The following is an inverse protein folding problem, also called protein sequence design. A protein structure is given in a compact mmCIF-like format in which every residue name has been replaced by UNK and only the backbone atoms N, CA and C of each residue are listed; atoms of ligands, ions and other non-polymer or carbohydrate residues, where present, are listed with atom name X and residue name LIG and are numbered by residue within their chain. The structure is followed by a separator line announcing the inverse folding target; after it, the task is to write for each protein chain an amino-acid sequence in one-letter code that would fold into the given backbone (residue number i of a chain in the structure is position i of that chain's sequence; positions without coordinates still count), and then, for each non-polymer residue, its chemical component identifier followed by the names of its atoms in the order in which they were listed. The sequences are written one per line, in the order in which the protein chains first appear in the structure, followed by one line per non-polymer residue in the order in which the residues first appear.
data_IF_200938944480
#
_entry.id   IF_200938944480
#
_cell.length_a   1.000
_cell.length_b   1.000
_cell.length_c   1.000
_cell.angle_alpha   90.00
_cell.angle_beta   90.00
_cell.angle_gamma   90.00
#
_symmetry.space_group_name_H-M   'P 1'
#
loop_
_entity.id
_entity.type
_entity.pdbx_description
1 polymer ?
#
# COMPACT_ATOMS: atom_id res chain seq x y z
N UNK A 1 -19.16 -3.82 4.16
CA UNK A 1 -18.82 -2.89 2.46
C UNK A 1 -18.78 -2.05 2.68
N UNK A 2 -17.19 -1.39 1.80
CA UNK A 2 -16.50 -0.98 1.66
C UNK A 2 -16.30 -0.52 -0.02
N UNK A 3 -17.09 0.18 -0.61
CA UNK A 3 -16.99 0.20 -2.26
C UNK A 3 -17.29 1.83 -2.27
N UNK A 4 -16.72 2.65 -1.96
CA UNK A 4 -16.15 3.83 -3.21
C UNK A 4 -15.87 3.81 -4.39
N UNK A 5 -16.74 3.51 -5.42
CA UNK A 5 -16.46 3.60 -6.81
C UNK A 5 -15.04 4.70 -7.04
N UNK A 6 -13.80 4.28 -7.09
CA UNK A 6 -12.85 5.85 -7.30
C UNK A 6 -12.92 5.89 -8.63
N UNK A 7 -13.55 7.21 -8.82
CA UNK A 7 -13.69 8.30 -10.33
C UNK A 7 -12.03 7.98 -11.05
N UNK A 8 -12.41 8.18 -12.44
CA UNK A 8 -10.80 8.34 -13.15
C UNK A 8 -9.50 9.03 -12.63
N UNK A 9 -10.83 10.10 -12.09
CA UNK A 9 -9.58 11.74 -12.00
C UNK A 9 -8.82 10.77 -10.18
N UNK A 10 -9.27 10.45 -9.62
CA UNK A 10 -8.93 9.28 -8.23
C UNK A 10 -8.03 9.31 -8.61
N UNK A 11 -7.91 8.13 -9.71
CA UNK A 11 -6.96 7.09 -9.80
C UNK A 11 -5.90 7.85 -10.52
N UNK A 12 -5.95 8.58 -11.36
CA UNK A 12 -4.81 9.55 -12.22
C UNK A 12 -4.22 10.64 -10.62
N UNK A 13 -5.04 11.08 -9.72
CA UNK A 13 -4.15 11.55 -8.70
C UNK A 13 -3.64 10.59 -7.86
N UNK A 14 -4.08 9.02 -7.41
CA UNK A 14 -3.08 8.40 -7.10
C UNK A 14 -2.14 8.16 -7.73
N UNK A 15 -1.96 7.94 -8.98
CA UNK A 15 -0.71 7.70 -10.06
C UNK A 15 0.36 8.48 -9.36
N UNK A 16 0.14 10.16 -9.58
CA UNK A 16 0.68 11.29 -9.26
C UNK A 16 1.44 11.16 -7.96
N UNK A 17 0.19 10.95 -7.07
CA UNK A 17 0.83 10.72 -5.32
C UNK A 17 2.01 9.17 -5.50
N UNK A 18 1.46 8.52 -6.40
CA UNK A 18 2.89 7.50 -5.82
C UNK A 18 4.26 8.18 -6.39
N UNK A 19 4.36 8.78 -7.46
CA UNK A 19 5.15 9.24 -8.37
C UNK A 19 5.83 9.84 -7.41
N UNK A 20 5.51 11.08 -6.65
CA UNK A 20 5.84 11.97 -5.94
C UNK A 20 6.39 11.36 -4.62
N UNK A 21 5.77 10.69 -3.91
CA UNK A 21 5.88 9.48 -2.86
C UNK A 21 7.31 9.10 -2.88
N UNK A 22 7.20 8.09 -4.18
CA UNK A 22 8.95 7.24 -4.39
C UNK A 22 10.00 8.17 -4.95
N UNK A 23 9.81 9.54 -5.14
CA UNK A 23 11.03 10.68 -5.14
C UNK A 23 11.31 11.56 -3.63
N UNK A 24 10.37 11.91 -2.96
CA UNK A 24 10.41 12.35 -1.99
C UNK A 24 10.24 11.64 -0.62
N UNK A 25 9.37 10.68 -0.40
CA UNK A 25 9.02 10.02 0.98
C UNK A 25 10.01 8.55 1.05
N UNK A 26 11.06 8.07 0.78
CA UNK A 26 11.55 7.00 1.02
C UNK A 26 11.30 6.59 1.92
N UNK A 27 11.13 7.23 3.18
CA UNK A 27 10.99 6.61 4.73
C UNK A 27 9.39 6.23 4.67
N UNK A 28 8.54 6.66 4.12
CA UNK A 28 7.34 6.51 4.50
C UNK A 28 6.90 5.19 3.33
N UNK A 29 7.50 5.23 2.16
CA UNK A 29 7.25 4.16 1.02
C UNK A 29 8.05 2.24 1.78
N UNK A 30 8.92 3.09 2.61
CA UNK A 30 9.84 1.83 3.28
C UNK A 30 9.33 1.78 4.20
N UNK A 31 8.40 2.21 4.77
CA UNK A 31 7.54 1.47 6.03
C UNK A 31 6.09 0.93 5.72
N UNK A 32 5.32 1.21 4.78
CA UNK A 32 4.72 0.83 4.30
C UNK A 32 5.25 -0.48 3.14
N UNK A 33 6.04 -0.46 2.97
CA UNK A 33 6.71 -1.97 2.39
C UNK A 33 6.97 -2.97 2.98
N UNK A 34 7.34 -2.28 4.51
CA UNK A 34 7.51 -3.87 4.95
C UNK A 34 6.01 -4.52 6.39
N UNK A 35 4.69 -3.40 6.03
CA UNK A 35 3.45 -4.13 6.75
C UNK A 35 2.52 -4.25 4.97
N UNK A 36 3.52 -4.37 4.12
CA UNK A 36 2.71 -5.43 2.56
C UNK A 36 3.36 -6.84 2.72
N UNK A 37 2.37 -7.49 3.00
CA UNK A 37 2.32 -8.62 2.50
C UNK A 37 1.63 -9.33 1.04
N UNK A 38 2.15 -10.40 0.89
CA UNK A 38 1.97 -10.77 -0.22
C UNK A 38 2.71 -10.79 -1.33
N UNK A 39 2.71 -11.82 -2.56
CA UNK A 39 3.42 -11.07 -3.85
C UNK A 39 2.75 -10.65 -5.23
N UNK A 40 3.37 -10.53 -6.43
CA UNK A 40 2.63 -10.16 -7.42
C UNK A 40 2.64 -11.12 -8.15
N UNK A 41 1.52 -11.63 -8.57
CA UNK A 41 0.70 -12.63 -9.09
C UNK A 41 0.32 -12.21 -10.64
N UNK A 42 1.16 -11.05 -11.12
CA UNK A 42 0.86 -11.06 -12.69
C UNK A 42 -0.45 -10.25 -13.15
N UNK A 43 -1.34 -10.55 -11.95
CA UNK A 43 -2.81 -10.17 -12.59
C UNK A 43 -3.05 -8.61 -13.44
N UNK A 44 -2.13 -8.01 -13.66
CA UNK A 44 -2.72 -6.73 -14.64
C UNK A 44 -3.08 -5.47 -14.19
N UNK A 45 -3.66 -5.48 -13.10
CA UNK A 45 -4.36 -4.51 -12.57
C UNK A 45 -3.78 -3.00 -12.47
N UNK A 46 -2.35 -3.02 -12.04
CA UNK A 46 -1.44 -1.86 -11.73
C UNK A 46 -1.42 -1.06 -13.21
N UNK A 47 -1.43 -2.06 -14.43
CA UNK A 47 -0.93 -1.76 -15.56
C UNK A 47 -2.30 -1.42 -16.19
N UNK A 48 -3.29 -1.48 -15.74
CA UNK A 48 -4.58 -1.39 -16.60
C UNK A 48 -5.39 -0.39 -15.90
N UNK A 49 -4.28 0.30 -14.46
CA UNK A 49 -5.44 1.37 -13.17
C UNK A 49 -5.68 2.49 -13.84
N UNK A 50 -5.08 3.46 -14.48
CA UNK A 50 -5.29 5.10 -15.54
C UNK A 50 -5.02 4.70 -16.50
N UNK A 51 -4.67 4.16 -17.76
CA UNK A 51 -4.46 3.46 -18.91
C UNK A 51 -3.85 2.23 -19.22
N UNK A 52 -3.77 1.64 -20.07
CA UNK A 52 -3.64 0.36 -20.58
C UNK A 52 -1.96 1.11 -20.61
N UNK A 53 -0.84 0.16 -19.83
CA UNK A 53 0.66 0.43 -20.04
C UNK A 53 1.11 -0.19 -20.85
N UNK A 54 2.15 0.70 -21.56
CA UNK A 54 2.64 -0.54 -22.99
C UNK A 54 3.16 -1.40 -22.75
N UNK A 55 3.92 -1.52 -21.64
CA UNK A 55 5.21 -3.16 -21.47
C UNK A 55 4.07 -3.77 -20.74
N UNK A 56 2.47 -3.50 -20.64
CA UNK A 56 1.73 -5.04 -20.48
C UNK A 56 1.62 -5.79 -22.15
N UNK A 57 2.01 -6.66 -21.36
CA UNK A 57 1.90 -7.90 -22.85
C UNK A 57 1.04 -9.26 -21.87
N UNK A 58 1.10 -10.03 -22.62
CA UNK A 58 0.26 -11.54 -22.46
C UNK A 58 -1.20 -11.62 -22.89
N UNK A 59 -2.18 -12.24 -22.16
CA UNK A 59 -3.11 -12.34 -22.70
C UNK A 59 -3.56 -11.76 -21.36
N UNK A 60 -5.52 -11.82 -21.95
CA UNK A 60 -6.09 -11.02 -20.67
C UNK A 60 -6.44 -12.35 -19.72
N UNK A 61 -6.31 -13.00 -19.85
CA UNK A 61 -6.36 -14.19 -18.87
C UNK A 61 -4.96 -14.71 -18.03
N UNK A 62 -3.76 -14.14 -18.79
CA UNK A 62 -2.55 -14.36 -18.20
C UNK A 62 -2.05 -13.45 -19.14
N UNK A 63 -1.73 -12.18 -18.26
CA UNK A 63 -1.14 -10.79 -17.91
C UNK A 63 0.12 -10.66 -17.56
N UNK A 64 1.33 -9.93 -18.00
CA UNK A 64 2.31 -9.94 -18.10
C UNK A 64 2.90 -8.25 -17.95
N UNK A 65 3.71 -8.38 -17.07
CA UNK A 65 4.43 -7.13 -16.92
C UNK A 65 5.91 -7.59 -18.07
N UNK A 66 5.89 -7.17 -19.30
CA UNK A 66 7.34 -7.26 -20.15
C UNK A 66 8.68 -6.88 -19.43
N UNK A 67 8.40 -5.35 -18.43
CA UNK A 67 9.79 -4.95 -18.44
C UNK A 67 9.92 -5.29 -16.12
N UNK A 68 9.17 -6.19 -15.89
CA UNK A 68 9.02 -6.74 -14.73
C UNK A 68 10.41 -6.98 -14.05
N UNK A 69 11.44 -7.71 -14.47
CA UNK A 69 12.74 -7.68 -14.33
C UNK A 69 13.73 -7.14 -14.36
N UNK A 70 13.41 -6.20 -15.51
CA UNK A 70 14.34 -5.40 -16.34
C UNK A 70 14.51 -3.49 -15.74
N UNK A 71 13.84 -3.07 -15.99
CA UNK A 71 14.13 -1.73 -15.55
C UNK A 71 12.74 -1.21 -15.34
N UNK A 72 11.43 -1.45 -14.17
CA UNK A 72 10.68 -0.79 -13.56
C UNK A 72 10.47 0.24 -12.94
N UNK A 73 10.35 1.21 -13.08
CA UNK A 73 9.55 2.36 -12.62
C UNK A 73 9.72 2.24 -10.96
N UNK A 74 10.40 2.92 -9.73
CA UNK A 74 10.16 2.84 -8.59
C UNK A 74 8.75 3.23 -8.37
N UNK A 75 8.07 3.90 -9.30
CA UNK A 75 6.44 3.90 -8.83
C UNK A 75 5.55 2.66 -9.00
N UNK A 76 6.18 1.95 -10.26
CA UNK A 76 5.69 0.45 -10.23
C UNK A 76 6.08 -0.79 -9.03
N UNK A 77 7.24 -0.38 -9.04
CA UNK A 77 7.58 -1.40 -8.18
C UNK A 77 7.34 -1.49 -6.72
N UNK A 78 7.12 -0.44 -6.33
CA UNK A 78 6.65 0.12 -5.02
C UNK A 78 5.03 -0.01 -4.93
N UNK A 79 4.23 -0.55 -5.64
CA UNK A 79 2.78 -0.60 -6.15
C UNK A 79 2.79 -1.91 -5.48
N UNK A 80 1.48 -2.23 -4.33
CA UNK A 80 0.43 -0.66 -3.79
C UNK A 80 1.71 0.02 -2.53
N UNK A 81 1.63 1.17 -2.55
CA UNK A 81 2.32 1.67 -1.29
C UNK A 81 1.25 1.64 -0.19
N UNK A 82 0.34 1.91 -0.65
CA UNK A 82 -0.81 1.62 0.54
C UNK A 82 -2.35 1.40 0.17
N UNK A 83 -3.52 1.06 1.33
CA UNK A 83 -4.21 0.95 1.22
C UNK A 83 -5.31 1.46 -0.09
N UNK A 84 -4.99 2.78 -0.04
CA UNK A 84 -5.60 3.66 -1.08
C UNK A 84 -5.34 2.85 -2.54
N UNK A 85 -3.97 2.30 -2.87
CA UNK A 85 -3.57 1.83 -4.44
C UNK A 85 -4.56 0.33 -4.25
N UNK A 86 -4.89 -0.32 -3.07
CA UNK A 86 -6.03 -1.44 -3.36
C UNK A 86 -7.11 -1.19 -3.89
N UNK A 87 -7.71 -0.04 -3.43
CA UNK A 87 -8.43 0.50 -3.09
C UNK A 87 -9.19 0.58 -4.60
N UNK A 88 -7.87 1.47 -4.99
CA UNK A 88 -8.07 2.19 -6.71
C UNK A 88 -7.91 0.37 -7.88
N UNK A 89 -7.79 -0.66 -7.44
CA UNK A 89 -7.40 -2.18 -8.29
C UNK A 89 -9.32 -2.99 -7.29
N UNK A 90 -10.06 -2.11 -6.60
CA UNK A 90 -10.99 -2.74 -5.86
C UNK A 90 -10.23 -3.98 -5.52
N UNK A 91 -9.56 -4.21 -4.31
CA UNK A 91 -8.97 -5.16 -3.60
C UNK A 91 -8.64 -6.50 -4.11
N UNK A 92 -8.65 -6.33 -5.99
CA UNK A 92 -8.73 -7.42 -6.69
C UNK A 92 -7.08 -7.83 -6.97
N UNK A 93 -6.09 -7.65 -5.89
CA UNK A 93 -4.74 -7.82 -5.85
C UNK A 93 -4.13 -8.70 -5.11
N UNK A 94 -3.14 -9.33 -5.28
CA UNK A 94 -2.43 -10.31 -3.75
C UNK A 94 -2.31 -9.65 -2.65
N UNK A 95 -1.67 -8.43 -3.38
CA UNK A 95 -1.01 -7.84 -2.14
C UNK A 95 -1.93 -7.11 -0.69
N UNK A 96 -1.64 -7.00 0.71
CA UNK A 96 -2.33 -6.86 1.49
C UNK A 96 -1.46 -6.15 2.75
N UNK A 97 -2.10 -5.22 3.93
CA UNK A 97 -1.19 -4.77 4.71
C UNK A 97 -2.12 -5.04 6.18
N UNK A 98 -1.04 -5.69 7.19
CA UNK A 98 -1.19 -5.76 7.82
C UNK A 98 -1.53 -4.74 8.68
N UNK A 99 -2.41 -4.54 9.67
CA UNK A 99 -2.52 -3.09 10.65
C UNK A 99 -1.26 -3.61 11.69
N UNK A 100 -0.87 -2.63 11.61
CA UNK A 100 0.26 -2.79 13.08
C UNK A 100 -0.85 -2.98 14.52
N UNK A 101 -0.64 -4.30 14.90
CA UNK A 101 -1.26 -5.35 15.99
C UNK A 101 -0.79 -3.94 17.39
N UNK A 102 -2.09 -3.33 17.46
CA UNK A 102 -2.03 -2.33 18.42
C UNK A 102 -1.88 -3.27 19.55
N UNK A 103 -0.61 -3.62 19.80
CA UNK A 103 -0.36 -4.54 21.05
C UNK A 103 -0.71 -3.87 22.74
N UNK A 104 -2.00 -4.05 22.55
CA UNK A 104 -2.27 -3.00 23.81
C UNK A 104 -1.72 -3.03 24.91
N UNK A 105 -0.73 -2.12 25.02
CA UNK A 105 0.46 -1.77 26.49
C UNK A 105 -0.99 -1.53 27.55
N UNK A 106 -1.44 -2.14 28.41
CA UNK A 106 -1.93 -1.82 29.42
C UNK A 106 -1.53 -0.82 30.25
N UNK A 107 -1.77 0.30 30.34
CA UNK A 107 -1.38 1.29 31.40
C UNK A 107 -0.98 1.00 33.02
N UNK A 108 0.35 0.56 32.96
CA UNK A 108 0.44 -0.10 34.08
C UNK A 108 0.35 0.99 34.96
N UNK A 109 -0.89 1.16 35.96
CA UNK A 109 -1.31 2.07 36.91
C UNK A 109 -0.97 1.36 38.43
N UNK A 110 0.33 1.65 38.14
CA UNK A 110 0.75 1.55 39.59
C UNK A 110 0.20 3.00 41.09
N UNK A 111 -0.79 2.51 41.20
CA UNK A 111 -0.96 3.71 42.37
C UNK A 111 0.53 3.68 43.22
N UNK A 112 1.22 5.07 43.31
CA UNK A 112 2.46 4.74 43.81
C UNK A 112 2.11 5.44 45.50
N UNK A 113 2.41 4.63 46.48
CA UNK A 113 1.83 4.63 47.71
C UNK A 113 2.12 6.26 48.14
N UNK A 114 1.72 7.22 48.56
CA UNK A 114 1.66 8.36 48.98
C UNK A 114 1.71 8.02 50.56
N UNK A 115 2.32 7.38 51.52
CA UNK A 115 2.41 7.57 52.63
C UNK A 115 3.03 8.74 53.36
N UNK A 116 2.84 10.02 53.42
CA UNK A 116 2.46 10.94 54.63
C UNK A 116 1.79 11.85 55.14
N UNK A 117 2.16 12.00 56.43
CA UNK A 117 1.04 12.82 57.79
C UNK A 117 0.69 11.91 58.94
N UNK A 118 0.98 11.72 60.16
CA UNK A 118 1.93 12.41 61.08
C UNK A 118 1.80 13.87 61.44
N UNK A 119 0.64 13.42 62.22
CA UNK A 119 0.57 14.53 63.55
C UNK A 119 -0.51 13.66 64.63
#
# INVERSE_FOLDING_TARGET
MRSASSTRLTKIWNKIRRFVLCAVSSEYVSRQAALRQGECVGCGRCCKLVFQCPFLGGTDENPRCLIYNSVRPNQCAAFPIDERDLADVNYLCSYSFSQPRVTAVQPLLTPVFERQQSS
#
